data_IF_444331324319
#
_entry.id   IF_444331324319
#
_cell.length_a   1.000
_cell.length_b   1.000
_cell.length_c   1.000
_cell.angle_alpha   90.00
_cell.angle_beta   90.00
_cell.angle_gamma   90.00
#
_symmetry.space_group_name_H-M   'P 1'
#
loop_
_entity.id
_entity.type
_entity.pdbx_description
1 polymer ?
#
# COMPACT_ATOMS: atom_id res chain seq x y z
N UNK A 1 15.58 9.31 25.18
CA UNK A 1 14.75 8.77 26.61
C UNK A 1 14.14 7.71 26.00
N UNK A 2 14.86 6.27 26.57
CA UNK A 2 14.01 4.96 26.26
C UNK A 2 12.66 4.74 26.67
N UNK A 3 12.14 4.50 25.18
CA UNK A 3 10.33 4.34 25.36
C UNK A 3 10.01 3.23 26.60
N UNK A 4 8.85 3.79 27.24
CA UNK A 4 8.52 2.62 28.22
C UNK A 4 7.54 1.66 26.88
N UNK A 5 7.74 0.64 27.44
CA UNK A 5 6.67 -0.77 26.47
C UNK A 5 5.87 -0.26 26.89
N UNK A 6 4.67 -0.39 25.80
CA UNK A 6 2.78 -0.43 25.86
C UNK A 6 2.86 -1.33 27.17
N UNK A 7 3.51 -2.67 27.26
CA UNK A 7 3.00 -3.60 28.52
C UNK A 7 3.54 -2.77 29.37
N UNK A 8 4.18 -2.19 29.99
CA UNK A 8 4.90 -1.61 30.84
C UNK A 8 3.42 -0.29 31.65
N UNK A 9 3.51 0.44 30.16
CA UNK A 9 2.24 1.54 30.32
C UNK A 9 1.00 1.13 30.91
N UNK A 10 0.34 0.03 30.13
CA UNK A 10 -1.33 -0.60 30.62
C UNK A 10 -0.82 -1.04 31.97
N UNK A 11 0.50 -1.60 32.09
CA UNK A 11 0.05 -2.50 33.65
C UNK A 11 0.28 -1.14 34.60
N UNK A 12 1.27 -0.61 34.52
CA UNK A 12 1.07 0.94 35.32
C UNK A 12 -0.66 1.73 35.54
N UNK A 13 -0.95 1.56 34.38
CA UNK A 13 -2.05 2.22 34.31
C UNK A 13 -3.31 1.33 35.08
N UNK A 14 -3.65 0.04 34.75
CA UNK A 14 -4.28 -0.96 35.26
C UNK A 14 -4.45 -0.97 36.82
N UNK A 15 -2.90 -0.99 37.61
CA UNK A 15 -2.15 -1.34 38.57
C UNK A 15 -3.15 -0.05 39.74
N UNK A 16 -2.65 1.19 39.36
CA UNK A 16 -3.03 2.17 40.09
C UNK A 16 -4.51 2.35 39.81
N UNK A 17 -5.37 1.71 39.01
CA UNK A 17 -6.79 1.85 38.53
C UNK A 17 -7.41 1.00 39.85
N UNK A 18 -6.33 -0.78 40.57
CA UNK A 18 -6.93 -1.13 40.77
C UNK A 18 -6.70 -1.00 42.33
N UNK A 19 -5.46 -0.16 42.69
CA UNK A 19 -5.37 0.49 43.90
C UNK A 19 -6.09 1.77 44.73
N UNK A 20 -6.65 2.34 43.25
CA UNK A 20 -7.52 3.52 43.75
C UNK A 20 -8.57 2.55 44.34
N UNK A 21 -9.56 1.41 43.14
CA UNK A 21 -10.54 1.10 43.93
C UNK A 21 -10.27 0.27 45.09
N UNK A 22 -9.80 -0.58 45.38
CA UNK A 22 -9.02 -1.25 46.73
C UNK A 22 -8.91 -0.49 47.99
N UNK A 23 -8.59 1.24 47.86
CA UNK A 23 -8.51 1.85 48.45
C UNK A 23 -9.96 2.25 48.79
N UNK A 24 -10.81 2.95 48.12
CA UNK A 24 -12.05 3.47 48.08
C UNK A 24 -13.06 2.29 48.74
N UNK A 25 -12.80 0.91 48.44
CA UNK A 25 -13.48 -0.23 49.14
C UNK A 25 -12.83 -0.26 50.78
N UNK A 26 -11.95 -0.14 50.87
CA UNK A 26 -11.25 -0.20 52.09
C UNK A 26 -11.63 0.42 52.86
N UNK A 27 -11.81 1.82 52.17
CA UNK A 27 -12.37 2.96 53.00
C UNK A 27 -13.74 3.29 53.06
N UNK A 28 -14.58 2.35 52.44
CA UNK A 28 -16.16 1.99 52.79
C UNK A 28 -16.05 1.16 53.70
N UNK A 29 -15.67 -0.16 53.71
CA UNK A 29 -15.13 -0.85 54.99
C UNK A 29 -15.09 -0.66 56.10
N UNK A 30 -14.02 -0.16 55.94
CA UNK A 30 -13.27 0.63 57.35
C UNK A 30 -14.73 1.43 58.13
N UNK A 31 -14.99 2.45 57.34
CA UNK A 31 -16.26 3.29 57.78
C UNK A 31 -17.49 2.87 58.56
N UNK A 32 -17.80 1.47 58.02
CA UNK A 32 -19.21 1.26 57.78
C UNK A 32 -18.48 -0.15 59.53
N UNK A 33 -17.19 -0.84 58.94
CA UNK A 33 -16.98 -1.24 60.63
C UNK A 33 -16.66 -0.77 61.92
N UNK A 34 -16.31 0.72 61.88
CA UNK A 34 -16.46 1.40 62.94
C UNK A 34 -17.55 2.04 62.98
N UNK A 35 -18.45 2.54 62.20
CA UNK A 35 -20.02 2.64 62.65
C UNK A 35 -20.71 1.53 63.39
N UNK A 36 -20.77 0.21 63.16
CA UNK A 36 -21.06 -0.88 63.73
C UNK A 36 -20.05 -0.77 65.50
N UNK A 37 -19.24 -0.63 65.98
CA UNK A 37 -18.36 -0.85 66.72
C UNK A 37 -18.39 0.64 67.97
N UNK A 38 -18.83 1.99 67.46
CA UNK A 38 -19.11 3.31 67.65
C UNK A 38 -20.83 2.52 68.09
N UNK A 39 -22.13 2.20 67.20
CA UNK A 39 -22.56 1.99 67.93
C UNK A 39 -23.13 0.89 68.98
N UNK A 40 -22.34 -0.17 68.98
CA UNK A 40 -22.34 -1.31 70.15
C UNK A 40 -21.37 -0.64 71.16
N UNK A 41 -20.84 0.52 71.46
CA UNK A 41 -20.16 1.13 72.46
C UNK A 41 -21.44 2.18 73.11
N UNK A 42 -22.07 2.79 72.20
CA UNK A 42 -23.20 4.18 72.72
C UNK A 42 -24.20 3.21 73.16
N UNK A 43 -24.54 1.34 72.68
CA UNK A 43 -25.56 0.69 73.49
C UNK A 43 -24.79 0.41 74.69
N UNK A 44 -23.66 0.43 75.05
CA UNK A 44 -23.05 -0.35 76.30
C UNK A 44 -23.16 0.96 77.28
N UNK A 45 -22.74 2.11 76.87
CA UNK A 45 -22.84 3.48 77.70
C UNK A 45 -23.82 4.06 77.75
N UNK A 46 -24.98 3.67 76.88
CA UNK A 46 -26.43 3.75 77.48
C UNK A 46 -27.23 3.07 78.33
N UNK A 47 -26.79 1.97 78.29
CA UNK A 47 -27.31 0.89 79.25
C UNK A 47 -26.74 1.33 80.92
N UNK A 48 -25.58 1.94 81.19
CA UNK A 48 -25.29 2.28 82.54
C UNK A 48 -26.71 3.00 82.85
N UNK A 49 -27.41 4.09 82.41
CA UNK A 49 -28.49 4.83 82.60
C UNK A 49 -29.98 4.54 82.71
N UNK A 50 -30.33 3.79 83.27
CA UNK A 50 -31.57 3.14 83.50
C UNK A 50 -32.57 3.16 82.39
N UNK A 51 -32.96 2.31 81.68
CA UNK A 51 -34.51 1.36 81.06
C UNK A 51 -34.68 0.33 80.09
N UNK A 52 -35.25 -0.55 80.64
CA UNK A 52 -35.16 -1.27 79.90
C UNK A 52 -36.39 -1.73 78.70
N UNK A 53 -35.96 -1.58 77.51
CA UNK A 53 -36.95 -1.98 76.64
C UNK A 53 -37.31 -3.25 75.92
N UNK A 54 -38.10 -3.57 75.72
CA UNK A 54 -38.67 -5.31 75.92
C UNK A 54 -38.60 -5.41 74.20
N UNK A 55 -37.25 -5.29 73.50
CA UNK A 55 -36.95 -6.02 72.41
C UNK A 55 -35.80 -7.07 72.64
N UNK A 56 -36.42 -8.26 71.60
CA UNK A 56 -35.09 -9.80 71.67
C UNK A 56 -33.32 -9.11 71.78
N UNK A 57 -32.67 -8.43 72.73
CA UNK A 57 -31.42 -8.34 73.23
C UNK A 57 -30.84 -9.77 73.66
N UNK A 58 -29.18 -9.25 73.61
CA UNK A 58 -28.73 -10.88 74.30
C UNK A 58 -27.99 -9.65 75.64
N UNK A 59 -29.01 -10.43 76.66
CA UNK A 59 -28.89 -9.70 77.94
C UNK A 59 -27.37 -10.21 78.56
N UNK A 60 -26.41 -8.98 78.71
CA UNK A 60 -25.50 -9.70 79.21
C UNK A 60 -25.62 -9.08 81.46
N UNK A 61 -25.97 -10.37 82.23
CA UNK A 61 -26.06 -9.63 83.43
C UNK A 61 -24.68 -9.40 84.21
N UNK A 62 -24.04 -8.12 84.30
CA UNK A 62 -23.56 -7.46 84.87
C UNK A 62 -23.80 -6.69 86.02
N UNK A 63 -22.90 -7.45 87.04
CA UNK A 63 -23.23 -6.82 88.15
C UNK A 63 -22.61 -5.42 88.83
N UNK A 64 -23.48 -5.02 89.22
CA UNK A 64 -23.80 -3.17 89.59
C UNK A 64 -22.05 -2.40 89.77
N UNK A 65 -21.85 -3.56 90.53
CA UNK A 65 -20.55 -2.79 91.28
C UNK A 65 -19.83 -3.14 90.06
N UNK A 66 -19.50 -3.82 89.13
CA UNK A 66 -18.61 -4.40 87.96
C UNK A 66 -18.81 -3.82 86.41
N UNK A 67 -20.29 -2.31 86.65
CA UNK A 67 -20.26 -2.33 85.77
C UNK A 67 -19.19 -0.99 84.72
N UNK A 68 -18.50 -0.54 85.80
CA UNK A 68 -17.44 0.98 85.51
C UNK A 68 -15.95 -0.01 84.82
N UNK A 69 -15.69 -0.89 85.46
CA UNK A 69 -14.61 -1.64 84.97
C UNK A 69 -14.92 -2.37 83.68
N UNK A 70 -16.07 -2.78 83.74
CA UNK A 70 -16.70 -3.75 82.26
C UNK A 70 -16.85 -2.74 81.29
N UNK A 71 -17.30 -1.51 81.24
CA UNK A 71 -17.29 -0.34 80.82
C UNK A 71 -16.30 0.15 80.12
N UNK A 72 -15.24 0.02 80.61
CA UNK A 72 -13.81 1.00 80.61
C UNK A 72 -12.97 -0.13 80.21
N UNK A 73 -12.82 -1.41 80.50
CA UNK A 73 -12.49 -2.66 79.79
C UNK A 73 -12.94 -2.83 78.16
N UNK A 74 -14.13 -2.52 78.31
CA UNK A 74 -15.05 -2.43 76.63
C UNK A 74 -14.34 -1.68 75.93
N UNK A 75 -14.39 -0.06 76.42
CA UNK A 75 -14.01 0.82 75.60
C UNK A 75 -12.18 1.09 74.65
N UNK A 76 -11.68 0.08 75.86
CA UNK A 76 -10.28 0.09 75.84
C UNK A 76 -9.88 -1.14 74.38
N UNK A 77 -11.10 -1.82 74.48
CA UNK A 77 -10.98 -3.30 73.58
C UNK A 77 -11.60 -2.63 72.09
N UNK A 78 -12.65 -1.73 72.06
CA UNK A 78 -13.21 -0.83 71.08
C UNK A 78 -12.48 -0.09 70.15
N UNK A 79 -11.23 0.22 71.21
CA UNK A 79 -10.30 1.25 70.79
C UNK A 79 -9.43 0.88 69.60
N UNK A 80 -8.70 -1.06 70.23
CA UNK A 80 -7.72 -1.77 69.87
C UNK A 80 -8.51 -2.33 69.09
N UNK A 81 -9.56 -2.83 68.59
CA UNK A 81 -10.23 -3.38 67.50
C UNK A 81 -10.24 -2.32 66.47
N UNK A 82 -10.40 -1.28 66.62
CA UNK A 82 -10.61 -0.21 65.34
C UNK A 82 -9.13 0.10 64.69
N UNK A 83 -8.10 0.02 65.82
CA UNK A 83 -6.71 0.02 65.74
C UNK A 83 -6.72 -0.93 64.57
N UNK A 84 -6.76 -2.11 65.13
CA UNK A 84 -6.06 -3.60 64.79
C UNK A 84 -7.22 -3.76 63.09
N UNK A 85 -8.31 -3.58 63.08
CA UNK A 85 -8.86 -3.43 62.23
C UNK A 85 -8.63 -2.07 61.03
N UNK A 86 -8.15 -0.72 61.10
CA UNK A 86 -7.82 -0.67 60.22
C UNK A 86 -6.06 -0.92 59.96
N UNK A 87 -5.24 -1.01 60.52
CA UNK A 87 -4.36 -2.15 59.79
C UNK A 87 -4.50 -3.18 59.38
N UNK A 88 -4.90 -3.74 59.65
CA UNK A 88 -5.40 -5.65 58.94
C UNK A 88 -5.78 -5.20 57.85
N UNK A 89 -6.97 -4.14 57.95
CA UNK A 89 -7.92 -3.76 56.00
C UNK A 89 -6.56 -2.68 54.86
N UNK A 90 -5.65 -2.21 55.64
CA UNK A 90 -4.74 -1.36 54.61
C UNK A 90 -3.71 -2.41 54.62
N UNK A 91 -3.35 -3.72 54.80
CA UNK A 91 -2.01 -4.65 54.69
C UNK A 91 -3.27 -5.36 53.52
N UNK A 92 -4.05 -6.24 53.72
CA UNK A 92 -4.95 -6.72 52.52
C UNK A 92 -5.41 -5.92 51.50
N UNK A 93 -5.69 -4.93 51.67
CA UNK A 93 -5.67 -3.83 50.17
C UNK A 93 -4.30 -3.88 49.62
N UNK A 94 -3.30 -3.74 50.15
CA UNK A 94 -2.17 -3.26 50.02
C UNK A 94 -1.46 -4.80 49.42
N UNK A 95 -1.77 -5.81 49.92
CA UNK A 95 -1.49 -7.51 49.21
C UNK A 95 -2.44 -7.41 47.88
N UNK A 96 -3.98 -6.96 47.87
CA UNK A 96 -4.71 -7.67 46.72
C UNK A 96 -4.48 -6.49 45.54
N UNK A 97 -3.88 -4.92 45.54
CA UNK A 97 -3.15 -4.22 44.68
C UNK A 97 -2.06 -4.72 44.35
N UNK A 98 -1.30 -5.45 45.33
CA UNK A 98 0.24 -5.86 44.30
C UNK A 98 -0.16 -7.51 43.66
N UNK A 99 -0.92 -8.22 43.76
CA UNK A 99 -1.23 -9.29 42.98
C UNK A 99 -1.88 -9.00 42.50
N UNK A 100 -2.63 -7.83 41.99
CA UNK A 100 -3.41 -7.71 40.81
C UNK A 100 -2.46 -6.74 40.15
N UNK A 101 -1.53 -6.26 40.13
CA UNK A 101 -0.51 -5.78 39.41
C UNK A 101 0.06 -6.68 38.95
N UNK A 102 0.55 -8.20 39.94
CA UNK A 102 1.40 -8.54 38.96
C UNK A 102 0.14 -9.85 38.26
N UNK A 103 -0.97 -10.35 38.38
CA UNK A 103 -1.84 -10.79 37.67
C UNK A 103 -1.68 -10.04 35.88
N UNK A 104 -2.15 -8.57 36.43
CA UNK A 104 -2.29 -7.61 35.00
C UNK A 104 -0.49 -7.26 34.26
N UNK A 105 0.11 -7.60 34.91
CA UNK A 105 1.79 -7.60 33.81
C UNK A 105 1.49 -9.07 33.21
N UNK A 106 1.40 -10.13 33.46
CA UNK A 106 1.49 -11.32 32.69
C UNK A 106 0.49 -11.13 32.11
N UNK A 107 -0.76 -10.74 32.44
CA UNK A 107 -2.28 -10.96 31.37
C UNK A 107 -1.72 -9.95 30.10
N UNK A 108 -1.26 -8.85 30.25
CA UNK A 108 -0.92 -7.65 29.31
C UNK A 108 0.09 -8.12 28.52
N UNK A 109 0.95 -9.13 29.00
CA UNK A 109 2.12 -9.34 28.70
C UNK A 109 1.85 -10.71 27.30
N UNK A 110 0.50 -11.39 27.68
CA UNK A 110 -0.02 -12.42 27.00
C UNK A 110 -1.06 -12.14 25.57
N UNK A 111 -1.27 -11.10 26.42
CA UNK A 111 -2.61 -10.41 24.95
C UNK A 111 -1.93 -9.59 24.31
N UNK A 112 -0.70 -8.88 24.49
CA UNK A 112 0.56 -8.17 23.50
C UNK A 112 0.87 -9.16 22.56
N UNK A 113 1.26 -10.31 22.99
CA UNK A 113 2.19 -11.03 22.24
C UNK A 113 1.64 -11.00 20.80
N UNK A 114 0.60 -11.47 20.12
CA UNK A 114 0.80 -10.88 19.18
C UNK A 114 0.83 -10.16 18.21
N UNK A 115 0.48 -8.90 18.73
CA UNK A 115 0.86 -7.44 18.17
C UNK A 115 2.64 -7.46 18.08
N UNK A 116 3.24 -7.75 18.76
CA UNK A 116 4.69 -8.14 18.82
C UNK A 116 5.23 -8.90 17.30
N UNK A 117 4.59 -10.19 17.73
CA UNK A 117 5.17 -10.78 16.66
C UNK A 117 4.52 -10.54 15.11
N UNK A 118 3.86 -9.72 15.19
CA UNK A 118 2.61 -8.86 13.66
C UNK A 118 4.30 -7.95 13.32
N UNK A 119 4.51 -7.23 14.77
CA UNK A 119 5.29 -6.20 14.11
C UNK A 119 6.86 -6.77 13.93
N UNK A 120 7.53 -7.36 14.40
CA UNK A 120 8.52 -8.46 14.21
C UNK A 120 8.78 -8.88 12.67
N UNK A 121 7.72 -9.55 12.35
CA UNK A 121 7.52 -10.34 10.86
C UNK A 121 7.56 -8.68 10.02
N UNK A 122 6.59 -7.64 10.06
CA UNK A 122 6.74 -6.80 9.42
C UNK A 122 8.45 -5.91 9.24
N UNK A 123 9.20 -5.78 9.99
CA UNK A 123 10.49 -5.43 10.30
C UNK A 123 11.51 -6.26 9.21
N UNK A 124 10.93 -7.39 9.53
CA UNK A 124 11.91 -8.94 8.66
C UNK A 124 11.70 -8.92 7.08
N UNK A 125 10.78 -7.66 6.69
CA UNK A 125 9.83 -7.99 5.34
C UNK A 125 11.38 -7.18 4.37
N UNK A 126 11.85 -7.82 3.59
CA UNK A 126 13.11 -7.47 1.98
C UNK A 126 11.86 -7.67 1.02
N UNK A 127 12.78 -6.93 -0.20
CA UNK A 127 12.29 -7.57 -1.76
C UNK A 127 12.21 -9.10 -2.10
N UNK A 128 13.24 -9.34 -1.36
CA UNK A 128 13.72 -10.51 -1.22
C UNK A 128 12.72 -11.80 -0.90
N UNK A 129 12.02 -12.12 0.41
CA UNK A 129 11.24 -12.54 0.87
C UNK A 129 9.58 -12.26 1.25
N UNK A 130 9.31 -11.58 0.22
CA UNK A 130 7.98 -10.77 0.57
C UNK A 130 7.11 -12.31 0.33
N UNK A 131 7.14 -13.49 -0.19
CA UNK A 131 6.16 -14.71 -0.55
C UNK A 131 6.13 -15.13 0.56
N UNK A 132 7.78 -15.00 1.64
CA UNK A 132 7.88 -15.79 3.20
C UNK A 132 7.23 -15.18 4.51
N UNK A 133 7.09 -13.64 3.93
CA UNK A 133 6.71 -13.04 5.20
C UNK A 133 5.10 -12.36 5.31
N UNK A 134 4.41 -13.67 4.89
CA UNK A 134 3.13 -13.36 4.63
C UNK A 134 2.68 -13.96 5.94
N UNK A 135 1.52 -13.38 6.97
CA UNK A 135 1.20 -13.65 8.39
C UNK A 135 -0.14 -14.45 8.10
N UNK A 136 0.14 -15.93 9.07
CA UNK A 136 -1.53 -16.39 9.35
C UNK A 136 -2.56 -15.95 9.94
N UNK A 137 -3.28 -16.39 9.23
CA UNK A 137 -4.47 -15.61 10.20
C UNK A 137 -4.96 -15.78 11.75
N UNK A 138 -5.23 -14.89 12.44
CA UNK A 138 -5.27 -14.71 13.73
C UNK A 138 -6.41 -14.88 14.26
N UNK A 139 -6.82 -15.32 15.36
CA UNK A 139 -8.24 -16.02 16.38
C UNK A 139 -8.58 -14.56 16.52
N UNK A 140 -8.06 -13.20 16.49
CA UNK A 140 -8.42 -12.30 17.19
C UNK A 140 -9.07 -11.58 15.78
N UNK A 141 -10.12 -11.34 16.13
CA UNK A 141 -11.05 -10.59 14.49
C UNK A 141 -10.21 -9.29 13.77
N UNK A 142 -10.02 -8.10 14.46
CA UNK A 142 -8.93 -6.95 14.54
C UNK A 142 -7.47 -6.91 14.13
N UNK A 143 -7.01 -8.18 14.51
CA UNK A 143 -5.68 -8.80 14.16
C UNK A 143 -5.73 -9.66 12.88
N UNK A 144 -6.94 -10.07 12.93
CA UNK A 144 -6.92 -11.27 11.25
C UNK A 144 -7.55 -10.09 9.90
N UNK A 145 -8.47 -8.89 9.94
CA UNK A 145 -7.95 -7.94 9.52
C UNK A 145 -6.92 -7.14 8.76
N UNK A 146 -6.42 -6.79 9.86
CA UNK A 146 -4.74 -6.14 9.28
C UNK A 146 -3.86 -7.55 9.15
N UNK A 147 -3.93 -8.54 9.27
CA UNK A 147 -3.24 -9.51 8.70
C UNK A 147 -3.79 -10.04 7.18
N UNK A 148 -5.30 -9.35 6.87
CA UNK A 148 -5.57 -9.64 5.24
C UNK A 148 -4.71 -8.72 4.79
N UNK A 149 -5.52 -7.54 5.52
CA UNK A 149 -4.91 -6.05 4.78
C UNK A 149 -3.14 -6.15 3.96
N UNK A 150 -2.46 -6.38 5.23
CA UNK A 150 -0.92 -6.68 5.13
C UNK A 150 -0.76 -7.33 3.98
N UNK A 151 -1.34 -8.70 3.86
CA UNK A 151 -1.32 -9.58 3.14
C UNK A 151 -1.27 -9.42 1.76
N UNK A 152 -2.28 -8.78 0.94
CA UNK A 152 -2.82 -8.15 0.09
C UNK A 152 -2.39 -7.15 -0.24
N UNK A 153 -1.06 -6.42 0.60
CA UNK A 153 -0.05 -5.19 0.46
C UNK A 153 0.92 -6.00 -0.25
N UNK A 154 1.56 -7.34 0.62
CA UNK A 154 2.79 -7.92 0.15
C UNK A 154 2.53 -8.38 -0.74
N UNK A 155 1.21 -8.96 -1.36
CA UNK A 155 1.32 -8.98 -2.78
C UNK A 155 1.33 -8.34 -4.20
N UNK A 156 0.54 -7.25 -3.90
CA UNK A 156 0.79 -5.77 -4.61
C UNK A 156 2.44 -5.58 -4.36
N UNK A 157 2.40 -5.54 -3.45
CA UNK A 157 4.18 -5.05 -3.95
C UNK A 157 5.44 -6.15 -4.20
N UNK A 158 4.83 -7.69 -4.09
CA UNK A 158 5.78 -8.61 -4.58
C UNK A 158 5.28 -8.15 -6.36
N UNK A 159 4.27 -8.09 -6.51
CA UNK A 159 3.90 -8.09 -8.11
C UNK A 159 4.85 -7.06 -9.21
N UNK A 160 4.75 -6.06 -7.91
CA UNK A 160 5.30 -4.77 -8.79
C UNK A 160 7.00 -4.98 -8.54
N UNK A 161 7.51 -5.81 -7.79
CA UNK A 161 9.04 -6.37 -7.79
C UNK A 161 9.22 -7.21 -8.95
N UNK A 162 8.12 -7.74 -8.82
CA UNK A 162 8.70 -8.99 -10.20
C UNK A 162 8.53 -8.31 -11.81
N UNK A 163 7.62 -7.66 -11.49
CA UNK A 163 6.88 -6.40 -12.50
C UNK A 163 8.69 -5.48 -12.80
N UNK A 164 8.86 -4.90 -12.34
CA UNK A 164 10.21 -4.29 -12.13
C UNK A 164 11.33 -5.08 -12.40
N UNK A 165 11.63 -6.08 -11.86
CA UNK A 165 12.71 -7.22 -11.91
C UNK A 165 12.83 -7.84 -13.56
N UNK A 166 11.60 -8.05 -13.84
CA UNK A 166 11.45 -8.76 -15.54
C UNK A 166 11.74 -7.48 -16.89
N UNK A 167 10.99 -6.20 -16.25
CA UNK A 167 11.46 -5.02 -17.16
C UNK A 167 12.99 -4.68 -17.21
N UNK A 168 13.82 -4.46 -15.87
CA UNK A 168 15.14 -3.97 -15.72
C UNK A 168 16.11 -5.58 -16.36
N UNK A 169 15.60 -6.74 -16.17
CA UNK A 169 16.42 -7.82 -17.16
C UNK A 169 16.04 -7.86 -18.40
N UNK A 170 15.15 -7.43 -18.98
CA UNK A 170 15.06 -7.73 -20.40
C UNK A 170 15.22 -6.27 -21.26
N UNK A 171 15.57 -5.27 -20.78
CA UNK A 171 16.23 -3.87 -20.82
C UNK A 171 17.74 -4.36 -20.97
N UNK A 172 18.46 -4.93 -20.10
CA UNK A 172 19.48 -5.34 -19.72
C UNK A 172 19.95 -6.11 -21.20
N UNK A 173 19.02 -7.01 -21.48
CA UNK A 173 19.00 -8.01 -22.50
C UNK A 173 18.77 -7.09 -23.99
N UNK A 174 17.95 -6.65 -24.16
CA UNK A 174 17.85 -5.86 -25.57
C UNK A 174 18.76 -4.07 -25.56
N UNK A 175 19.52 -4.11 -24.42
CA UNK A 175 20.47 -3.14 -24.99
C UNK A 175 21.81 -3.98 -25.17
N UNK A 176 22.09 -4.90 -25.00
CA UNK A 176 23.22 -5.75 -24.60
C UNK A 176 23.56 -6.09 -26.38
N UNK A 177 21.90 -7.11 -27.07
CA UNK A 177 22.67 -7.31 -28.50
C UNK A 177 22.89 -6.09 -29.49
N UNK A 178 22.31 -4.75 -29.57
CA UNK A 178 23.01 -3.74 -30.50
C UNK A 178 24.47 -3.52 -29.91
N UNK A 179 24.64 -3.62 -28.98
CA UNK A 179 25.87 -3.42 -28.95
C UNK A 179 27.24 -4.49 -28.92
N UNK A 180 26.59 -5.58 -28.99
CA UNK A 180 27.70 -6.65 -28.87
C UNK A 180 27.14 -6.56 -30.89
N UNK A 181 26.29 -6.20 -31.12
CA UNK A 181 26.45 -6.79 -33.21
C UNK A 181 27.15 -5.51 -33.63
N UNK A 182 27.47 -4.10 -32.85
CA UNK A 182 28.32 -3.17 -33.32
C UNK A 182 29.71 -3.40 -33.24
N UNK A 183 29.87 -3.90 -31.83
CA UNK A 183 30.74 -4.80 -31.50
C UNK A 183 32.04 -5.58 -32.94
N UNK A 184 31.28 -6.60 -33.04
CA UNK A 184 31.19 -7.71 -33.94
C UNK A 184 31.55 -6.94 -34.96
N UNK A 185 31.01 -6.10 -35.78
CA UNK A 185 30.92 -5.44 -36.80
C UNK A 185 32.25 -4.57 -36.99
N UNK A 186 32.64 -4.09 -36.04
CA UNK A 186 33.95 -3.04 -35.58
C UNK A 186 35.10 -4.09 -35.83
N UNK A 187 35.10 -5.32 -34.90
CA UNK A 187 36.02 -6.19 -35.03
C UNK A 187 36.34 -7.01 -36.63
N UNK A 188 35.59 -6.96 -37.09
CA UNK A 188 34.99 -7.74 -38.56
C UNK A 188 36.11 -7.01 -39.30
N UNK A 189 36.02 -5.63 -39.34
CA UNK A 189 35.88 -4.19 -40.20
C UNK A 189 37.69 -4.45 -40.19
N UNK A 190 38.26 -4.70 -38.56
CA UNK A 190 39.41 -4.14 -38.23
C UNK A 190 40.20 -5.58 -38.83
N UNK A 191 39.66 -6.66 -38.62
CA UNK A 191 40.06 -7.76 -38.60
C UNK A 191 40.21 -7.93 -40.59
N UNK A 192 39.73 -7.25 -41.06
CA UNK A 192 40.23 -7.36 -43.13
C UNK A 192 41.25 -7.12 -42.96
N UNK A 193 42.71 -7.43 -43.40
CA UNK A 193 43.69 -6.81 -43.84
C UNK A 193 43.87 -6.57 -44.87
N UNK A 194 42.54 -5.87 -45.23
CA UNK A 194 42.89 -4.82 -46.67
C UNK A 194 42.00 -3.78 -46.31
N UNK A 195 42.05 -2.39 -46.49
CA UNK A 195 41.51 -1.13 -46.78
C UNK A 195 40.52 -1.76 -47.59
N UNK A 196 39.27 -2.38 -46.73
CA UNK A 196 38.14 -2.36 -47.38
C UNK A 196 37.61 -1.53 -48.03
N UNK A 197 37.07 -1.81 -49.86
CA UNK A 197 36.51 -0.80 -50.72
C UNK A 197 35.76 0.21 -50.02
N UNK A 198 35.30 1.44 -50.54
CA UNK A 198 34.59 2.19 -49.63
C UNK A 198 33.50 2.17 -49.38
N UNK A 199 32.57 0.83 -49.79
CA UNK A 199 31.15 0.54 -50.15
C UNK A 199 31.31 -0.31 -48.50
N UNK A 200 32.18 -0.97 -48.16
CA UNK A 200 32.44 -1.97 -47.11
C UNK A 200 32.82 -1.14 -45.66
N UNK A 201 33.42 0.16 -45.62
CA UNK A 201 33.45 1.01 -45.14
C UNK A 201 31.91 1.67 -44.92
N UNK A 202 31.49 2.45 -45.63
CA UNK A 202 29.98 2.89 -45.93
C UNK A 202 29.05 2.38 -45.26
N UNK A 203 28.46 0.81 -45.57
CA UNK A 203 27.88 -0.27 -45.45
C UNK A 203 28.51 -0.74 -43.48
N UNK A 204 29.57 -0.68 -43.00
CA UNK A 204 30.10 -0.78 -41.85
C UNK A 204 29.45 0.77 -41.07
N UNK A 205 29.70 1.84 -41.53
CA UNK A 205 29.37 2.76 -40.80
C UNK A 205 27.72 2.66 -40.57
N UNK A 206 27.10 2.93 -41.62
CA UNK A 206 25.43 2.90 -41.95
C UNK A 206 25.20 1.62 -40.77
N UNK A 207 25.71 0.22 -40.70
CA UNK A 207 25.11 -0.69 -39.59
C UNK A 207 25.20 -0.26 -38.16
N UNK A 208 26.47 0.51 -37.97
CA UNK A 208 26.69 1.23 -36.65
C UNK A 208 26.09 2.07 -36.43
N UNK A 209 25.04 3.13 -37.15
CA UNK A 209 24.75 4.30 -37.11
C UNK A 209 23.18 3.69 -37.00
N UNK A 210 22.63 2.44 -37.25
CA UNK A 210 21.32 2.26 -37.08
C UNK A 210 21.26 1.97 -35.56
N UNK A 211 22.59 1.06 -35.52
CA UNK A 211 22.00 0.13 -34.20
C UNK A 211 22.02 1.44 -32.98
N UNK A 212 23.40 2.69 -33.62
CA UNK A 212 23.40 3.64 -31.98
C UNK A 212 21.84 4.50 -31.77
N UNK A 213 21.18 4.58 -33.44
CA UNK A 213 19.87 5.57 -33.40
C UNK A 213 19.04 4.12 -32.62
N UNK A 214 19.27 2.98 -33.04
CA UNK A 214 18.24 2.12 -32.37
C UNK A 214 18.18 2.29 -30.70
N UNK A 215 19.23 2.04 -29.80
CA UNK A 215 19.99 1.92 -28.89
C UNK A 215 19.51 3.45 -28.39
N UNK A 216 19.51 4.69 -28.98
CA UNK A 216 19.62 6.33 -28.89
C UNK A 216 17.63 6.07 -28.62
N UNK A 217 17.12 5.86 -28.98
CA UNK A 217 15.44 5.31 -28.73
C UNK A 217 15.44 4.78 -27.25
N UNK A 218 15.82 3.42 -27.53
CA UNK A 218 15.30 2.60 -26.27
C UNK A 218 15.61 3.69 -25.10
N UNK A 219 16.92 4.49 -25.16
CA UNK A 219 17.44 4.80 -24.18
C UNK A 219 16.30 5.81 -23.60
N UNK A 220 15.82 6.87 -24.33
CA UNK A 220 14.75 8.02 -24.32
C UNK A 220 13.74 6.86 -23.90
N UNK A 221 12.76 6.52 -24.60
CA UNK A 221 11.71 5.82 -23.46
C UNK A 221 11.36 5.13 -22.77
N UNK A 222 12.62 4.83 -22.27
CA UNK A 222 13.05 4.30 -20.83
C UNK A 222 13.04 5.51 -19.51
N UNK A 223 14.01 6.18 -20.27
CA UNK A 223 13.74 7.78 -19.53
C UNK A 223 12.25 8.40 -19.64
N UNK A 224 11.75 8.80 -20.52
CA UNK A 224 10.32 8.95 -20.63
C UNK A 224 9.35 8.11 -19.33
N UNK A 225 9.68 6.94 -19.76
CA UNK A 225 8.84 6.13 -18.76
C UNK A 225 9.44 6.40 -17.38
N UNK A 226 10.59 6.49 -17.09
CA UNK A 226 10.83 6.69 -15.37
C UNK A 226 10.22 8.33 -15.09
N UNK A 227 10.08 9.72 -15.66
CA UNK A 227 9.82 10.39 -15.15
C UNK A 227 8.16 10.51 -15.79
N UNK A 228 7.57 9.89 -16.19
CA UNK A 228 6.10 10.12 -15.84
C UNK A 228 5.45 9.81 -14.60
N UNK A 229 5.76 10.09 -13.87
CA UNK A 229 5.44 10.22 -12.71
C UNK A 229 5.66 11.54 -12.11
N UNK A 230 6.95 12.41 -12.59
CA UNK A 230 7.15 14.08 -12.35
C UNK A 230 6.28 14.73 -13.01
N UNK A 231 5.88 14.39 -14.34
CA UNK A 231 4.98 15.35 -14.88
C UNK A 231 3.52 16.21 -14.73
N UNK A 232 4.01 17.15 -14.49
CA UNK A 232 2.75 17.71 -14.33
C UNK A 232 0.89 17.62 -15.56
N UNK A 233 0.07 17.35 -15.39
CA UNK A 233 -1.07 16.81 -15.60
C UNK A 233 -2.33 17.66 -15.67
N UNK A 234 -2.04 19.44 -15.55
CA UNK A 234 -2.95 19.87 -15.44
C UNK A 234 -3.26 21.22 -17.07
N UNK A 235 -2.51 20.68 -17.74
CA UNK A 235 -2.95 21.22 -19.07
C UNK A 235 -4.24 21.28 -19.79
N UNK A 236 -4.43 22.33 -20.50
CA UNK A 236 -5.74 22.24 -21.02
C UNK A 236 -5.38 21.81 -22.42
N UNK A 237 -5.19 20.45 -23.12
CA UNK A 237 -5.34 20.34 -24.18
C UNK A 237 -6.66 20.48 -25.33
N UNK A 238 -6.62 20.70 -26.28
CA UNK A 238 -7.09 20.70 -27.16
C UNK A 238 -7.05 19.44 -28.34
N UNK A 239 -7.82 18.47 -28.22
CA UNK A 239 -7.08 17.20 -28.53
C UNK A 239 -7.56 17.28 -30.17
N UNK A 240 -8.43 17.77 -31.41
CA UNK A 240 -8.38 17.86 -32.09
C UNK A 240 -7.02 18.99 -33.01
N UNK A 241 -6.20 19.88 -32.35
CA UNK A 241 -4.81 20.59 -32.57
C UNK A 241 -3.77 19.33 -32.22
N UNK A 242 -3.93 18.66 -31.14
CA UNK A 242 -2.96 17.67 -30.88
C UNK A 242 -2.95 16.66 -31.57
N UNK A 243 -4.32 16.23 -32.24
CA UNK A 243 -4.15 14.79 -33.45
C UNK A 243 -3.66 15.69 -34.74
N UNK A 244 -3.85 16.55 -34.85
CA UNK A 244 -3.51 17.36 -36.24
C UNK A 244 -2.17 17.42 -36.11
N UNK A 245 -1.13 17.76 -35.06
CA UNK A 245 0.31 17.55 -35.05
C UNK A 245 0.61 16.81 -35.31
N UNK A 246 0.15 15.64 -34.73
CA UNK A 246 0.86 14.73 -34.49
C UNK A 246 0.88 13.27 -35.97
N UNK A 247 -0.57 13.70 -36.46
CA UNK A 247 -0.76 13.06 -37.94
C UNK A 247 0.10 14.16 -38.69
N UNK A 248 0.69 15.13 -38.75
CA UNK A 248 1.28 16.31 -39.75
C UNK A 248 2.94 15.60 -39.50
N UNK A 249 3.66 15.19 -38.07
CA UNK A 249 4.81 15.01 -37.57
C UNK A 249 4.84 13.45 -38.53
N UNK A 250 3.76 12.79 -38.51
CA UNK A 250 3.84 11.14 -39.19
C UNK A 250 3.46 11.32 -40.75
N UNK A 251 3.25 12.44 -41.38
CA UNK A 251 2.73 12.30 -42.67
C UNK A 251 3.98 11.54 -43.39
N UNK A 252 5.01 12.46 -43.10
CA UNK A 252 6.54 11.58 -44.22
C UNK A 252 6.43 10.31 -44.15
N UNK A 253 6.29 9.19 -42.86
CA UNK A 253 6.50 7.90 -42.87
C UNK A 253 5.27 7.52 -43.20
N UNK A 254 4.40 7.60 -43.32
CA UNK A 254 2.62 7.53 -44.42
C UNK A 254 3.21 7.11 -45.55
N UNK A 255 3.45 8.27 -45.93
CA UNK A 255 3.47 8.37 -47.37
C UNK A 255 4.88 7.86 -47.87
N UNK A 256 5.81 7.52 -47.39
CA UNK A 256 6.91 6.35 -47.57
C UNK A 256 6.26 4.98 -47.76
N UNK A 257 5.06 4.64 -46.95
CA UNK A 257 5.21 3.77 -47.07
C UNK A 257 3.07 3.27 -47.70
N UNK A 258 2.74 4.47 -48.49
CA UNK A 258 1.39 4.50 -49.16
C UNK A 258 0.83 4.50 -48.20
N UNK A 259 0.65 4.98 -47.15
CA UNK A 259 -0.59 4.94 -46.01
C UNK A 259 -1.20 5.74 -45.71
N UNK A 260 -3.00 6.39 -45.70
CA UNK A 260 -3.67 7.35 -45.67
C UNK A 260 -3.79 7.46 -44.39
N UNK A 261 -3.42 9.06 -43.70
CA UNK A 261 -3.72 9.41 -42.57
C UNK A 261 -5.38 9.96 -42.49
N UNK A 262 -5.96 10.10 -41.60
CA UNK A 262 -7.00 10.51 -41.30
C UNK A 262 -7.06 10.90 -40.15
N UNK A 263 -7.84 12.01 -39.59
CA UNK A 263 -7.66 12.75 -38.66
C UNK A 263 -9.94 13.09 -38.93
N UNK A 264 -10.50 12.76 -37.42
CA UNK A 264 -11.83 12.80 -37.03
C UNK A 264 -12.15 12.93 -36.10
N UNK A 265 -11.85 14.38 -35.03
CA UNK A 265 -12.15 14.82 -34.12
C UNK A 265 -12.99 15.78 -34.13
N UNK A 266 -14.16 15.59 -32.98
CA UNK A 266 -14.57 16.44 -32.72
C UNK A 266 -13.60 17.87 -31.51
N UNK A 267 -14.36 19.09 -31.93
CA UNK A 267 -13.85 20.04 -30.84
C UNK A 267 -13.65 19.84 -29.75
N UNK A 268 -12.51 18.70 -28.86
CA UNK A 268 -12.79 18.33 -27.73
C UNK A 268 -11.70 19.05 -26.75
N UNK A 269 -11.91 19.53 -25.55
CA UNK A 269 -10.91 19.68 -24.34
C UNK A 269 -10.80 18.56 -23.65
N UNK A 270 -9.39 18.60 -23.53
CA UNK A 270 -9.57 17.81 -21.69
C UNK A 270 -8.39 17.72 -20.84
N UNK A 271 -8.28 17.92 -19.76
CA UNK A 271 -7.17 18.35 -18.48
C UNK A 271 -6.01 16.72 -18.27
N UNK A 272 -4.93 16.76 -19.11
CA UNK A 272 -3.76 15.99 -18.90
C UNK A 272 -2.38 16.89 -18.90
N UNK A 273 -1.46 16.11 -18.88
CA UNK A 273 -0.20 16.39 -19.44
C UNK A 273 0.16 16.33 -21.14
N UNK A 274 0.15 17.90 -21.92
CA UNK A 274 0.34 17.64 -23.17
C UNK A 274 1.16 16.83 -24.02
N UNK A 275 2.48 17.25 -23.53
CA UNK A 275 3.31 16.31 -23.87
C UNK A 275 3.19 15.01 -23.79
N UNK A 276 2.60 13.78 -22.89
CA UNK A 276 2.01 12.65 -22.68
C UNK A 276 0.72 12.30 -23.56
N UNK A 277 0.10 13.18 -23.30
CA UNK A 277 -1.33 12.82 -24.00
C UNK A 277 -0.32 12.15 -26.16
N UNK A 278 0.07 14.19 -26.66
CA UNK A 278 1.05 14.02 -27.66
C UNK A 278 1.69 12.36 -27.73
N UNK A 279 2.68 11.76 -27.26
CA UNK A 279 3.31 10.93 -27.23
C UNK A 279 2.63 9.71 -27.06
N UNK A 280 1.68 9.76 -26.15
CA UNK A 280 0.40 8.62 -26.71
C UNK A 280 -0.14 8.25 -28.09
N UNK A 281 -0.78 9.58 -28.21
CA UNK A 281 -1.34 9.21 -30.08
C UNK A 281 -0.08 9.01 -30.71
N UNK A 282 0.98 9.75 -30.97
CA UNK A 282 2.27 9.56 -31.81
C UNK A 282 2.67 7.91 -31.48
N UNK A 283 2.90 7.46 -30.16
CA UNK A 283 3.10 5.94 -30.36
C UNK A 283 1.98 4.87 -31.19
N UNK A 284 0.78 5.31 -30.64
CA UNK A 284 -0.41 4.85 -31.37
C UNK A 284 -0.37 4.58 -32.99
N UNK A 285 -0.59 6.01 -33.40
CA UNK A 285 -0.06 6.34 -35.12
C UNK A 285 0.98 5.86 -35.23
N UNK A 286 1.87 6.09 -35.18
CA UNK A 286 3.46 5.32 -35.46
C UNK A 286 3.22 3.63 -35.60
N UNK A 287 2.57 2.97 -34.35
CA UNK A 287 2.39 1.93 -34.79
C UNK A 287 1.80 1.38 -35.65
N UNK A 288 0.53 1.87 -35.78
CA UNK A 288 -0.98 1.73 -36.90
C UNK A 288 -0.16 1.99 -38.36
N UNK A 289 0.88 2.94 -38.57
CA UNK A 289 1.85 3.05 -39.91
C UNK A 289 2.40 1.57 -40.20
N UNK A 290 3.79 1.27 -38.75
CA UNK A 290 4.34 0.27 -38.96
C UNK A 290 4.08 -0.76 -39.40
N UNK A 291 3.18 -1.15 -39.00
CA UNK A 291 2.29 -2.76 -38.94
C UNK A 291 1.09 -2.91 -39.98
N UNK A 292 0.92 -1.93 -40.48
CA UNK A 292 0.23 -1.63 -41.73
C UNK A 292 0.92 -2.37 -43.29
N UNK A 293 0.17 -2.46 -44.36
CA UNK A 293 0.02 -2.98 -45.53
C UNK A 293 0.19 -1.63 -46.36
N UNK A 294 0.90 -1.63 -47.78
CA UNK A 294 0.87 -0.82 -48.41
C UNK A 294 -0.71 -0.41 -49.12
N UNK A 295 -1.06 0.64 -49.77
CA UNK A 295 -2.25 1.19 -49.49
C UNK A 295 -3.19 1.32 -48.23
N UNK A 296 -3.05 1.07 -47.07
CA UNK A 296 -3.32 1.06 -46.52
C UNK A 296 -3.63 2.46 -45.33
N UNK A 297 -4.85 2.26 -44.29
CA UNK A 297 -5.55 3.47 -43.53
C UNK A 297 -5.28 3.25 -42.53
N UNK A 298 -4.81 4.57 -41.76
CA UNK A 298 -5.21 4.82 -40.25
C UNK A 298 -6.00 6.24 -40.11
N UNK A 299 -6.94 5.89 -39.23
CA UNK A 299 -8.57 7.17 -38.60
C UNK A 299 -7.79 7.08 -37.44
N UNK A 300 -7.57 7.85 -36.93
CA UNK A 300 -7.92 8.41 -35.37
C UNK A 300 -9.17 9.30 -35.52
N UNK A 301 -10.13 9.09 -34.25
CA UNK A 301 -10.79 9.47 -33.99
C UNK A 301 -10.94 9.55 -32.05
N UNK A 302 -11.56 11.27 -32.04
CA UNK A 302 -11.83 11.79 -30.92
C UNK A 302 -13.26 11.91 -30.49
N UNK A 303 -14.06 11.77 -29.33
CA UNK A 303 -15.49 11.65 -29.51
C UNK A 303 -15.42 12.10 -27.61
N UNK A 304 -16.28 12.73 -27.35
CA UNK A 304 -16.61 13.13 -26.02
C UNK A 304 -18.01 12.78 -25.60
N UNK A 305 -18.09 11.22 -24.47
CA UNK A 305 -19.26 10.44 -24.09
C UNK A 305 -19.48 10.61 -22.52
N UNK A 306 -20.17 11.71 -22.37
CA UNK A 306 -20.87 12.33 -21.30
C UNK A 306 -19.24 12.94 -20.41
N UNK A 307 -18.87 12.01 -19.58
CA UNK A 307 -17.63 12.88 -18.78
C UNK A 307 -16.44 12.18 -19.00
N UNK A 308 -16.46 11.07 -20.24
CA UNK A 308 -15.38 10.62 -20.64
C UNK A 308 -14.66 10.62 -22.03
N UNK A 309 -13.95 11.24 -22.47
CA UNK A 309 -13.02 11.61 -23.21
C UNK A 309 -12.65 10.39 -24.32
N UNK A 310 -13.04 9.84 -25.36
CA UNK A 310 -12.73 8.81 -26.17
C UNK A 310 -11.88 8.76 -27.13
N UNK A 311 -10.52 8.58 -27.22
CA UNK A 311 -9.70 8.24 -28.32
C UNK A 311 -9.49 7.18 -29.04
N UNK A 312 -9.72 7.04 -30.46
CA UNK A 312 -9.73 5.92 -31.16
C UNK A 312 -8.56 6.01 -32.02
N UNK A 313 -7.94 5.14 -32.26
CA UNK A 313 -6.79 4.95 -33.08
C UNK A 313 -6.99 3.24 -33.70
N UNK A 314 -7.44 3.42 -35.37
CA UNK A 314 -7.91 2.17 -36.25
C UNK A 314 -7.04 2.19 -37.18
N UNK A 315 -6.29 1.26 -37.69
CA UNK A 315 -5.23 0.78 -38.81
C UNK A 315 -6.02 -0.38 -39.46
N UNK A 316 -5.84 -0.89 -40.76
CA UNK A 316 -6.21 -1.62 -41.57
C UNK A 316 -5.17 -2.77 -41.61
N UNK A 317 -4.31 -2.57 -41.08
CA UNK A 317 -3.29 -3.35 -41.37
C UNK A 317 -3.39 -4.92 -40.77
N UNK A 318 -2.17 -5.66 -40.28
CA UNK A 318 -1.96 -7.40 -39.97
C UNK A 318 -3.27 -7.52 -38.61
N UNK A 319 -3.61 -6.86 -37.96
CA UNK A 319 -4.32 -6.93 -36.79
C UNK A 319 -3.30 -8.08 -35.75
N UNK A 320 -4.32 -7.90 -34.24
CA UNK A 320 -3.40 -8.44 -33.11
C UNK A 320 -4.54 -9.87 -32.94
N UNK A 321 -3.70 -10.72 -32.99
CA UNK A 321 -4.11 -12.50 -32.31
C UNK A 321 -5.29 -11.91 -30.83
N UNK A 322 -6.10 -12.32 -30.83
CA UNK A 322 -7.08 -12.30 -29.45
C UNK A 322 -6.23 -12.32 -28.30
N UNK A 323 -5.27 -13.86 -28.25
CA UNK A 323 -4.84 -13.91 -27.20
C UNK A 323 -3.61 -13.48 -26.89
N UNK A 324 -3.03 -12.53 -27.54
CA UNK A 324 -1.96 -11.56 -27.35
C UNK A 324 -2.38 -9.99 -26.88
N UNK A 325 -3.86 -9.82 -26.98
CA UNK A 325 -4.05 -8.43 -26.71
C UNK A 325 -3.79 -7.85 -25.38
N UNK A 326 -4.10 -8.64 -24.44
CA UNK A 326 -3.79 -8.26 -23.60
C UNK A 326 -1.87 -7.92 -23.14
N UNK A 327 -1.87 -9.15 -24.00
CA UNK A 327 0.58 -8.58 -23.46
C UNK A 327 1.00 -7.82 -24.43
N UNK A 328 0.26 -7.10 -25.47
CA UNK A 328 1.03 -6.38 -26.25
C UNK A 328 1.16 -4.87 -25.81
N UNK A 329 0.94 -4.76 -24.02
CA UNK A 329 1.05 -3.86 -23.50
C UNK A 329 2.42 -4.22 -22.25
N UNK A 330 2.88 -5.53 -22.45
CA UNK A 330 3.95 -5.92 -21.43
C UNK A 330 5.45 -5.50 -22.04
N UNK A 331 6.11 -4.62 -21.26
CA UNK A 331 7.25 -4.14 -22.18
C UNK A 331 8.50 -5.06 -22.39
N UNK A 332 8.50 -4.96 -23.65
CA UNK A 332 9.49 -5.96 -24.91
C UNK A 332 8.60 -6.66 -25.46
N UNK A 333 7.48 -7.00 -25.24
CA UNK A 333 6.73 -7.58 -25.57
C UNK A 333 6.60 -7.19 -27.42
N UNK A 334 6.27 -8.32 -28.29
CA UNK A 334 6.69 -8.43 -29.28
C UNK A 334 5.88 -9.67 -30.22
N UNK A 335 4.56 -9.61 -31.32
CA UNK A 335 3.96 -10.50 -31.37
C UNK A 335 4.57 -11.19 -32.44
N UNK A 336 5.42 -10.48 -33.43
CA UNK A 336 6.71 -11.59 -34.23
C UNK A 336 7.88 -10.47 -33.95
N UNK A 337 8.95 -11.52 -33.13
CA UNK A 337 10.33 -10.87 -33.07
C UNK A 337 11.02 -10.87 -34.31
N UNK A 338 10.83 -11.70 -35.07
CA UNK A 338 11.60 -11.56 -36.60
C UNK A 338 11.33 -10.15 -37.53
N UNK A 339 10.32 -10.13 -37.88
CA UNK A 339 9.90 -9.03 -38.73
C UNK A 339 10.10 -8.33 -37.44
N UNK A 340 9.53 -7.58 -36.45
CA UNK A 340 9.30 -6.05 -35.22
C UNK A 340 11.15 -6.02 -35.69
N UNK A 341 12.29 -6.87 -35.32
CA UNK A 341 13.53 -6.50 -35.70
C UNK A 341 13.58 -5.33 -37.03
N UNK A 342 13.25 -6.10 -38.09
CA UNK A 342 13.34 -5.06 -39.34
C UNK A 342 13.05 -4.31 -39.38
N UNK A 343 11.79 -3.87 -37.98
CA UNK A 343 10.59 -2.54 -38.75
C UNK A 343 11.52 -1.84 -37.31
N UNK A 344 12.10 -2.00 -36.65
CA UNK A 344 13.30 -1.31 -35.57
C UNK A 344 12.49 -0.82 -34.55
N UNK A 345 11.68 -1.95 -33.94
CA UNK A 345 10.81 -1.82 -33.28
C UNK A 345 10.90 -2.19 -31.75
N UNK A 346 11.06 -1.79 -30.50
CA UNK A 346 12.02 -2.44 -29.15
C UNK A 346 10.59 -2.98 -28.59
N UNK A 347 9.42 -3.24 -29.09
CA UNK A 347 8.51 -3.24 -27.60
C UNK A 347 7.82 -2.07 -26.68
N UNK A 348 8.49 -0.98 -26.29
CA UNK A 348 8.37 -0.34 -25.51
C UNK A 348 7.01 0.32 -26.08
N UNK A 349 6.88 0.65 -27.06
CA UNK A 349 5.93 1.66 -27.15
C UNK A 349 4.09 1.90 -26.81
N UNK A 350 3.85 0.45 -26.71
CA UNK A 350 2.73 0.21 -26.44
C UNK A 350 2.51 0.50 -24.62
N UNK A 351 3.37 -0.21 -24.73
CA UNK A 351 4.41 -0.40 -22.81
C UNK A 351 3.86 0.87 -22.30
N UNK A 352 5.13 2.11 -22.83
CA UNK A 352 4.57 3.45 -22.57
C UNK A 352 2.99 4.24 -23.00
N UNK A 353 2.26 3.67 -23.61
CA UNK A 353 1.16 4.02 -24.16
C UNK A 353 0.14 3.72 -22.76
N UNK A 354 0.51 2.48 -22.24
CA UNK A 354 -0.22 1.93 -21.33
C UNK A 354 -0.31 2.76 -19.94
N UNK A 355 1.27 2.84 -19.77
CA UNK A 355 1.79 3.64 -18.41
C UNK A 355 1.35 5.16 -18.66
N UNK A 356 0.68 5.98 -19.82
CA UNK A 356 0.50 7.06 -19.56
C UNK A 356 -1.10 7.30 -19.58
N UNK A 357 -1.81 5.66 -19.98
CA UNK A 357 -3.57 5.85 -19.93
C UNK A 357 -3.46 5.41 -18.28
N UNK A 358 -2.53 4.93 -17.28
CA UNK A 358 -2.83 4.50 -16.28
C UNK A 358 -2.76 5.99 -15.28
N UNK A 359 -1.86 6.75 -15.67
CA UNK A 359 -1.60 7.83 -14.57
C UNK A 359 -2.49 9.07 -15.07
N UNK A 360 -2.93 8.72 -16.48
CA UNK A 360 -4.52 9.92 -16.36
C UNK A 360 -5.50 9.34 -16.08
N UNK A 361 -5.46 8.07 -15.07
CA UNK A 361 -6.43 7.71 -14.74
C UNK A 361 -7.61 7.30 -15.65
N UNK A 362 -6.92 6.79 -16.81
CA UNK A 362 -8.06 6.48 -17.77
C UNK A 362 -7.76 4.68 -17.86
N UNK A 363 -8.07 3.98 -19.05
CA UNK A 363 -8.36 3.04 -19.81
C UNK A 363 -8.05 2.53 -21.25
N UNK A 364 -7.74 1.91 -22.13
CA UNK A 364 -6.90 1.74 -22.68
C UNK A 364 -7.59 -0.20 -23.03
N UNK A 365 -8.45 -0.19 -23.99
CA UNK A 365 -8.67 -1.64 -25.07
C UNK A 365 -8.25 -1.63 -26.25
N UNK A 366 -8.10 -2.84 -26.98
CA UNK A 366 -7.91 -3.76 -28.02
C UNK A 366 -8.69 -4.64 -28.73
N UNK A 367 -8.95 -3.71 -30.04
CA UNK A 367 -10.19 -5.05 -30.58
C UNK A 367 -10.07 -5.03 -32.23
N UNK A 368 -10.39 -5.99 -32.79
CA UNK A 368 -10.13 -6.62 -34.54
C UNK A 368 -11.03 -4.84 -35.02
N UNK A 369 -10.31 -4.49 -35.83
CA UNK A 369 -11.04 -3.57 -36.58
C UNK A 369 -11.72 -4.45 -37.98
N UNK A 370 -13.00 -4.38 -38.07
CA UNK A 370 -13.82 -4.93 -38.82
C UNK A 370 -13.43 -4.58 -40.61
N UNK A 371 -12.79 -4.13 -40.83
CA UNK A 371 -12.20 -3.58 -42.01
C UNK A 371 -10.45 -4.20 -42.38
N UNK A 372 -10.23 -5.01 -41.16
CA UNK A 372 -8.89 -5.43 -41.42
C UNK A 372 -8.16 -4.51 -40.37
N UNK A 373 -7.36 -5.45 -39.14
CA UNK A 373 -6.21 -4.53 -38.28
C UNK A 373 -7.04 -4.13 -37.24
N UNK A 374 -6.30 -3.42 -36.36
CA UNK A 374 -6.45 -3.44 -35.15
C UNK A 374 -7.03 -2.19 -34.70
N UNK A 375 -8.15 -2.00 -33.65
CA UNK A 375 -8.85 -0.73 -32.95
C UNK A 375 -8.03 -0.63 -31.50
N UNK A 376 -7.32 0.56 -31.16
CA UNK A 376 -7.04 1.02 -30.16
C UNK A 376 -7.63 1.67 -29.30
N UNK A 377 -8.96 1.71 -28.36
CA UNK A 377 -9.37 2.72 -27.51
C UNK A 377 -9.41 3.18 -26.35
N UNK A 378 -8.91 3.74 -26.02
CA UNK A 378 -8.46 5.17 -24.84
C UNK A 378 -9.85 6.00 -25.01
N UNK A 379 -10.20 5.25 -23.21
CA UNK A 379 -11.03 6.31 -22.47
C UNK A 379 -10.15 7.43 -20.95
N UNK A 380 -10.05 8.38 -21.28
CA UNK A 380 -10.13 9.40 -19.65
C UNK A 380 -11.19 9.53 -19.58
N UNK A 381 -11.39 9.96 -17.84
CA UNK A 381 -12.53 10.42 -17.38
C UNK A 381 -12.16 11.79 -17.05
N UNK A 382 -13.06 12.75 -16.74
CA UNK A 382 -13.16 14.19 -16.68
C UNK A 382 -13.98 14.99 -15.88
#
# INVERSE_FOLDING_TARGET
MKRISLQWRLTCIITVYIAVICGCVTTLVYKNGVYYMDSLQETVDAQGDDHVDDSEEIYISIPEDKWDEFANDFSVQVYNNKADYKKNSLIISALLALLGGVATYFISGHALRPIREFSDKIEKVQAQNLADSRIEENQVEELNQLSVSYNKMLERLSDAFEIQRQFTANAAHELRTPLALMQVQLDLYNSTRHPGSDEDTLQTIKMVTEQNDRLGKMVKTLLDMSELQTVGRDDKIIVDALVDEVLADLEPLAQEKNIKLIGKCENITMVGSDILIYRLVYNLVENAIKYNHAGGQVTVTADRKEKQVCLSVADTGNGIPEELRDRVFEPFFRVDKSRSRALGGVGLGLALVHEIVRVHDGSITVSSNPSGGTIFDVMFTQ
#
